data_IF_176047263249
#
_entry.id   IF_176047263249
#
_cell.length_a   1.000
_cell.length_b   1.000
_cell.length_c   1.000
_cell.angle_alpha   90.00
_cell.angle_beta   90.00
_cell.angle_gamma   90.00
#
_symmetry.space_group_name_H-M   'P 1'
#
loop_
_entity.id
_entity.type
_entity.pdbx_description
1 polymer ?
#
# COMPACT_ATOMS: atom_id res chain seq x y z
N UNK A 1 -4.11 -3.36 12.81
CA UNK A 1 -4.49 -2.02 12.53
C UNK A 1 -3.53 -0.70 12.11
N UNK A 2 -3.06 -0.70 10.87
CA UNK A 2 -2.18 0.23 10.71
C UNK A 2 -2.35 1.73 11.01
N UNK A 3 -2.15 2.13 12.33
CA UNK A 3 -2.09 3.11 13.07
C UNK A 3 -0.85 3.87 12.84
N UNK A 4 -1.30 4.75 12.24
CA UNK A 4 0.40 5.65 12.11
C UNK A 4 0.25 6.62 13.25
N UNK A 5 1.89 6.49 13.89
CA UNK A 5 2.10 7.42 14.69
C UNK A 5 1.68 9.04 14.59
N UNK A 6 1.18 9.17 15.30
CA UNK A 6 1.14 11.18 14.87
C UNK A 6 -0.21 11.01 14.17
N UNK A 7 -1.14 11.83 15.22
CA UNK A 7 -2.24 12.12 14.52
C UNK A 7 -1.55 13.49 13.28
N UNK A 8 -2.15 13.66 12.05
CA UNK A 8 -1.75 14.24 10.97
C UNK A 8 -0.54 14.49 10.41
N UNK A 9 0.36 13.25 10.46
CA UNK A 9 1.85 13.23 9.84
C UNK A 9 1.42 13.37 8.34
N UNK A 10 1.03 14.61 7.45
CA UNK A 10 1.34 14.89 6.20
C UNK A 10 2.69 15.21 6.17
N UNK A 11 3.25 14.69 4.71
CA UNK A 11 4.56 14.63 4.25
C UNK A 11 5.38 13.50 4.72
N UNK A 12 7.16 13.79 4.51
CA UNK A 12 8.04 12.78 4.85
C UNK A 12 7.97 12.36 6.40
N UNK A 13 7.96 11.76 6.95
CA UNK A 13 7.66 10.84 8.02
C UNK A 13 8.61 9.83 7.93
N UNK A 14 9.19 9.30 9.27
CA UNK A 14 10.12 8.01 8.88
C UNK A 14 8.88 7.01 9.51
N UNK A 15 8.79 5.67 8.88
CA UNK A 15 8.32 4.92 9.06
C UNK A 15 8.65 3.86 9.85
N UNK A 16 9.68 3.79 10.49
CA UNK A 16 10.29 2.97 11.33
C UNK A 16 9.50 1.90 12.09
N UNK A 17 8.51 2.77 12.82
CA UNK A 17 8.12 2.58 13.67
C UNK A 17 6.61 1.74 13.23
N UNK A 18 6.05 1.57 12.14
CA UNK A 18 4.75 0.99 11.45
C UNK A 18 5.42 -0.24 10.50
N UNK A 19 6.42 -0.02 10.33
CA UNK A 19 7.22 -1.76 9.72
C UNK A 19 7.28 -2.50 10.87
N UNK A 20 7.20 -2.25 11.89
CA UNK A 20 7.10 -3.20 12.85
C UNK A 20 6.36 -3.99 13.13
N UNK A 21 5.04 -3.73 12.34
CA UNK A 21 4.09 -4.66 12.58
C UNK A 21 3.35 -5.76 11.79
N UNK A 22 2.99 -6.78 12.46
CA UNK A 22 2.81 -7.62 11.46
C UNK A 22 1.83 -7.67 10.23
N UNK A 23 0.98 -6.27 10.06
CA UNK A 23 0.31 -6.27 8.99
C UNK A 23 0.91 -4.89 7.96
N UNK A 24 2.11 -5.33 8.13
CA UNK A 24 2.65 -4.20 7.43
C UNK A 24 3.43 -5.27 6.77
N UNK A 25 3.30 -5.58 5.52
CA UNK A 25 4.26 -6.15 4.35
C UNK A 25 5.53 -5.10 3.40
N UNK A 26 6.84 -5.50 3.95
CA UNK A 26 7.92 -4.68 4.05
C UNK A 26 8.44 -5.35 2.52
N UNK A 27 8.95 -4.89 1.65
CA UNK A 27 9.68 -5.26 0.55
C UNK A 27 10.89 -4.08 0.18
N UNK A 28 11.78 -4.54 -0.25
CA UNK A 28 12.85 -3.76 -0.30
C UNK A 28 14.05 -4.15 -1.14
N UNK A 29 14.38 -3.28 -2.35
CA UNK A 29 15.58 -3.78 -2.97
C UNK A 29 16.81 -3.98 -1.77
N UNK A 30 18.02 -4.40 -2.85
CA UNK A 30 19.47 -4.38 -2.11
C UNK A 30 19.58 -2.35 -2.62
N UNK A 31 20.49 -2.38 -1.35
CA UNK A 31 21.05 -0.80 -1.03
C UNK A 31 21.73 -0.82 -3.02
N UNK A 32 21.12 0.48 -3.94
CA UNK A 32 21.22 1.04 -5.01
C UNK A 32 22.80 0.94 -5.40
N UNK A 33 23.56 0.93 -6.25
CA UNK A 33 24.38 1.08 -6.47
C UNK A 33 24.85 2.43 -7.03
N UNK A 34 24.00 3.12 -7.54
CA UNK A 34 23.85 4.13 -8.68
C UNK A 34 22.67 4.72 -8.13
N UNK A 35 22.79 5.99 -8.87
CA UNK A 35 21.31 7.03 -8.06
C UNK A 35 20.33 6.74 -9.41
N UNK A 36 18.69 6.66 -8.75
CA UNK A 36 17.75 6.40 -9.59
C UNK A 36 16.67 7.26 -9.26
N UNK A 37 16.49 8.04 -10.50
CA UNK A 37 15.61 9.08 -10.05
C UNK A 37 14.18 8.50 -10.81
N UNK A 38 13.60 9.17 -10.14
CA UNK A 38 11.55 8.58 -9.98
C UNK A 38 10.91 9.92 -9.99
N UNK A 39 10.34 10.14 -11.30
CA UNK A 39 9.43 11.27 -11.30
C UNK A 39 8.43 11.22 -12.31
N UNK A 40 7.41 10.96 -11.39
CA UNK A 40 5.72 11.18 -11.98
C UNK A 40 5.15 10.16 -11.68
N UNK A 41 3.88 9.69 -11.97
CA UNK A 41 2.78 8.86 -11.33
C UNK A 41 3.48 7.17 -11.06
N UNK A 42 2.51 7.07 -9.94
CA UNK A 42 3.50 5.89 -9.62
C UNK A 42 2.01 4.62 -9.15
N UNK A 43 1.76 4.01 -9.85
CA UNK A 43 1.05 2.62 -9.99
C UNK A 43 1.58 1.28 -9.11
N UNK A 44 0.65 0.87 -8.48
CA UNK A 44 1.53 -0.74 -7.66
C UNK A 44 0.04 -1.59 -8.46
N UNK A 45 0.68 -2.53 -9.23
CA UNK A 45 -0.44 -3.40 -9.78
C UNK A 45 0.00 -5.03 -8.56
N UNK A 46 -1.01 -5.46 -7.79
CA UNK A 46 -0.96 -6.43 -6.39
C UNK A 46 -2.31 -7.64 -7.01
N UNK A 47 -1.42 -8.93 -7.02
CA UNK A 47 -2.11 -9.79 -6.80
C UNK A 47 -2.79 -10.41 -5.62
N UNK A 48 -4.19 -10.34 -5.36
CA UNK A 48 -4.41 -10.60 -3.82
C UNK A 48 -5.88 -11.30 -3.77
N UNK A 49 -5.89 -11.71 -2.57
CA UNK A 49 -7.45 -12.56 -2.19
C UNK A 49 -7.26 -11.98 -0.32
N UNK A 50 -8.30 -12.07 -0.48
CA UNK A 50 -9.24 -11.65 1.37
C UNK A 50 -10.51 -12.78 1.95
N UNK A 51 -10.02 -13.17 3.21
CA UNK A 51 -11.36 -14.11 3.51
C UNK A 51 -12.47 -13.00 3.61
N UNK A 52 -12.54 -11.61 3.50
CA UNK A 52 -14.09 -11.01 3.71
C UNK A 52 -14.09 -10.32 2.31
N UNK A 53 -15.64 -9.79 2.28
CA UNK A 53 -16.00 -9.66 1.03
C UNK A 53 -15.86 -8.61 0.50
N UNK A 54 -15.35 -7.70 0.99
CA UNK A 54 -14.74 -6.51 0.90
C UNK A 54 -13.98 -6.41 2.08
N UNK A 55 -12.59 -5.45 1.89
CA UNK A 55 -11.17 -4.83 2.64
C UNK A 55 -10.33 -3.92 1.55
N UNK A 56 -9.79 -3.11 2.45
CA UNK A 56 -8.86 -2.20 1.90
C UNK A 56 -7.54 -2.84 1.38
N UNK A 57 -6.41 -2.02 0.43
CA UNK A 57 -5.05 -2.76 0.23
C UNK A 57 -4.80 -0.91 -0.05
N UNK A 58 -3.26 -1.12 0.60
CA UNK A 58 -3.04 0.42 0.74
C UNK A 58 -1.52 0.11 0.03
N UNK A 59 -0.56 1.22 -0.45
CA UNK A 59 0.69 0.89 -0.94
C UNK A 59 1.49 2.13 -0.46
N UNK A 60 2.69 2.04 -0.16
CA UNK A 60 3.59 3.39 0.11
C UNK A 60 5.12 2.76 -0.07
N UNK A 61 5.59 3.82 -1.38
CA UNK A 61 6.62 4.01 -1.38
C UNK A 61 7.06 4.86 -0.84
N UNK A 62 8.56 4.27 -0.34
CA UNK A 62 9.67 4.86 0.91
C UNK A 62 11.25 4.73 0.61
N UNK A 63 11.41 5.80 0.78
CA UNK A 63 13.49 5.98 0.37
C UNK A 63 14.16 5.75 1.79
N UNK A 64 15.01 4.57 2.06
CA UNK A 64 15.42 4.03 2.94
C UNK A 64 16.79 4.25 2.87
N UNK A 65 17.33 5.61 3.74
CA UNK A 65 18.68 6.13 3.71
C UNK A 65 19.58 5.10 4.12
N UNK A 66 20.84 5.21 4.18
CA UNK A 66 22.11 4.43 4.47
C UNK A 66 22.19 3.97 6.09
N UNK A 67 21.58 5.39 6.97
CA UNK A 67 21.31 5.15 8.70
C UNK A 67 20.19 4.65 8.75
N UNK A 68 18.65 4.36 7.87
CA UNK A 68 18.03 2.96 8.48
C UNK A 68 16.67 4.36 8.29
N UNK A 69 16.57 5.49 8.29
CA UNK A 69 15.69 6.27 7.89
C UNK A 69 14.62 5.92 6.96
N UNK A 70 13.59 5.85 6.98
CA UNK A 70 12.52 5.08 6.23
C UNK A 70 11.56 6.39 5.85
N UNK A 71 12.15 7.50 4.81
CA UNK A 71 10.84 8.47 4.31
C UNK A 71 10.26 8.46 3.68
N UNK A 72 9.00 8.42 3.82
CA UNK A 72 7.68 8.09 2.80
C UNK A 72 7.89 9.36 1.59
N UNK A 73 8.06 8.99 0.36
CA UNK A 73 7.45 9.60 -0.70
C UNK A 73 5.66 9.45 -1.03
N UNK A 74 5.27 8.38 -0.96
CA UNK A 74 4.03 8.69 -1.71
C UNK A 74 3.30 7.64 -0.93
N UNK A 75 1.96 7.63 -1.23
CA UNK A 75 0.62 6.47 -1.15
C UNK A 75 -0.43 6.40 -1.32
N UNK A 76 -1.12 5.25 -1.74
CA UNK A 76 -2.65 5.07 -1.73
C UNK A 76 -2.96 3.86 -1.41
N UNK A 77 -4.46 3.99 -1.24
CA UNK A 77 -5.20 2.81 -1.03
C UNK A 77 -6.34 2.76 -1.89
N UNK A 78 -6.74 1.41 -2.16
CA UNK A 78 -7.86 0.62 -2.82
C UNK A 78 -8.69 0.17 -2.28
N UNK A 79 -10.07 0.54 -2.08
CA UNK A 79 -11.19 0.11 -1.35
C UNK A 79 -11.32 -0.92 -2.65
N UNK A 80 -11.51 -2.56 -2.17
CA UNK A 80 -11.61 -3.78 -2.85
C UNK A 80 -12.94 -3.96 -3.86
N UNK A 81 -14.50 -3.18 -3.26
CA UNK A 81 -15.11 -3.07 -3.91
C UNK A 81 -15.07 -2.13 -4.79
N UNK A 82 -14.44 -1.24 -5.30
CA UNK A 82 -14.37 -0.46 -6.39
C UNK A 82 -12.83 -0.62 -7.17
N UNK A 83 -12.60 -2.03 -7.03
CA UNK A 83 -11.46 -2.39 -7.71
C UNK A 83 -11.81 -1.83 -9.70
N UNK A 84 -12.94 -2.54 -9.98
CA UNK A 84 -13.59 -2.24 -11.53
C UNK A 84 -13.95 -0.95 -12.03
N UNK A 85 -14.29 -0.09 -10.88
CA UNK A 85 -15.19 1.21 -10.91
C UNK A 85 -15.26 1.70 -9.91
N UNK A 86 -15.03 3.15 -10.26
CA UNK A 86 -15.60 3.96 -8.65
C UNK A 86 -16.93 4.29 -8.53
N UNK A 87 -17.82 4.19 -9.47
CA UNK A 87 -19.15 4.52 -9.31
C UNK A 87 -20.24 2.73 -9.06
N UNK A 88 -19.45 1.74 -9.18
CA UNK A 88 -20.37 0.81 -9.44
C UNK A 88 -19.41 -0.56 -8.48
N UNK A 89 -19.87 -0.63 -7.07
CA UNK A 89 -19.22 -1.40 -5.88
C UNK A 89 -19.83 -2.98 -7.08
N UNK A 90 -18.35 -3.64 -6.56
CA UNK A 90 -18.60 -5.14 -6.78
C UNK A 90 -17.85 -5.82 -5.54
N UNK A 91 -18.44 -6.79 -4.76
CA UNK A 91 -17.93 -7.36 -3.61
C UNK A 91 -16.85 -8.06 -4.26
N UNK A 92 -15.94 -9.11 -3.05
CA UNK A 92 -15.13 -9.88 -3.28
C UNK A 92 -15.82 -11.32 -3.20
N UNK A 93 -15.59 -12.27 -3.95
CA UNK A 93 -15.66 -13.63 -3.28
C UNK A 93 -14.39 -14.12 -2.47
N UNK A 94 -14.87 -14.31 -1.22
CA UNK A 94 -13.58 -14.95 -0.05
C UNK A 94 -12.46 -15.74 -0.73
N UNK A 95 -11.44 -15.56 -0.61
CA UNK A 95 -10.27 -16.16 -0.75
C UNK A 95 -9.75 -16.47 -2.76
N UNK A 96 -10.98 -15.88 -3.36
CA UNK A 96 -10.61 -15.50 -4.46
C UNK A 96 -9.69 -15.06 -4.93
N UNK A 97 -9.03 -15.08 -6.53
CA UNK A 97 -7.65 -14.63 -6.78
C UNK A 97 -8.22 -13.10 -7.52
N UNK A 98 -7.89 -11.89 -7.10
CA UNK A 98 -7.84 -10.65 -7.49
C UNK A 98 -6.35 -9.43 -8.26
N UNK A 99 -6.61 -9.23 -9.55
CA UNK A 99 -5.61 -8.23 -9.58
C UNK A 99 -5.98 -7.08 -9.61
N UNK A 100 -5.54 -6.61 -8.80
CA UNK A 100 -5.94 -4.41 -8.46
C UNK A 100 -4.76 -4.02 -8.60
N UNK A 101 -5.26 -2.63 -8.94
CA UNK A 101 -4.50 -1.40 -9.43
C UNK A 101 -4.67 -0.20 -8.62
N UNK A 102 -3.29 -0.14 -7.25
CA UNK A 102 -3.46 0.98 -7.01
C UNK A 102 -3.31 2.20 -7.48
N UNK A 103 -3.39 3.49 -7.65
CA UNK A 103 -2.76 4.46 -7.87
C UNK A 103 -2.14 5.07 -6.53
N UNK A 104 -0.66 5.24 -6.48
CA UNK A 104 -0.23 5.94 -5.37
C UNK A 104 0.07 7.54 -5.67
N UNK A 105 -0.50 8.17 -6.34
CA UNK A 105 -0.18 9.65 -6.98
C UNK A 105 1.33 9.72 -7.51
N UNK A 106 1.38 10.58 -7.40
CA UNK A 106 2.86 11.33 -8.03
C UNK A 106 3.99 11.14 -6.98
N UNK A 107 5.16 11.33 -7.43
CA UNK A 107 6.49 11.61 -6.39
C UNK A 107 7.47 12.52 -7.78
N UNK A 108 8.64 13.20 -6.78
CA UNK A 108 9.71 13.34 -7.63
C UNK A 108 11.04 13.20 -6.83
N UNK A 109 11.92 12.16 -6.78
CA UNK A 109 12.58 11.71 -5.85
C UNK A 109 13.97 11.36 -6.62
N UNK A 110 15.13 11.09 -6.02
CA UNK A 110 16.23 10.22 -6.37
C UNK A 110 16.49 9.56 -5.64
N UNK A 111 16.79 8.40 -5.28
CA UNK A 111 17.26 7.60 -4.51
C UNK A 111 18.72 7.45 -5.09
N UNK A 112 19.37 8.06 -3.89
CA UNK A 112 20.78 7.93 -4.07
C UNK A 112 21.82 6.52 -3.62
N UNK A 113 22.80 6.54 -4.33
CA UNK A 113 23.68 5.15 -4.20
C UNK A 113 23.74 4.87 -2.11
N UNK A 114 23.53 3.45 -1.88
CA UNK A 114 23.57 3.25 -1.02
C UNK A 114 21.80 3.53 -0.91
N UNK A 115 21.03 4.13 -0.75
CA UNK A 115 19.76 3.97 -0.09
C UNK A 115 19.02 2.49 -0.93
N UNK A 116 17.75 2.50 -0.17
CA UNK A 116 16.90 1.59 -0.98
C UNK A 116 16.01 2.04 -1.12
N UNK A 117 14.63 1.28 -2.30
CA UNK A 117 13.78 1.71 -2.75
C UNK A 117 12.67 0.49 -2.07
N UNK A 118 11.78 1.42 -1.03
CA UNK A 118 10.88 0.05 -0.27
C UNK A 118 9.26 -0.08 -0.54
N UNK A 119 9.06 -0.73 -0.43
CA UNK A 119 7.30 -0.73 -0.58
C UNK A 119 7.11 -1.45 0.40
N UNK A 120 5.87 -0.79 1.36
CA UNK A 120 5.12 -1.01 2.07
C UNK A 120 3.27 -1.88 1.80
N UNK A 121 2.97 -2.58 1.78
CA UNK A 121 1.83 -3.06 1.81
C UNK A 121 1.31 -3.45 3.08
N UNK A 122 -0.35 -3.12 2.74
CA UNK A 122 -1.14 -3.04 4.28
C UNK A 122 -3.06 -3.26 3.44
N UNK A 123 -3.41 -2.87 4.65
CA UNK A 123 -5.02 -3.52 4.11
C UNK A 123 -5.72 -1.97 5.37
N UNK A 124 -4.53 -0.64 5.56
CA UNK A 124 -5.35 0.03 6.50
C UNK A 124 -4.76 1.46 6.62
N UNK A 125 -4.64 2.60 6.60
CA UNK A 125 -4.06 3.97 6.57
C UNK A 125 -4.68 5.40 7.14
N UNK A 126 -5.43 4.62 8.70
CA UNK A 126 -5.75 5.86 9.28
C UNK A 126 -5.13 6.80 10.21
N UNK A 127 -5.62 7.82 9.98
CA UNK A 127 -6.62 8.18 10.17
C UNK A 127 -6.92 9.27 8.44
N UNK A 128 -5.85 8.70 8.16
CA UNK A 128 -5.86 9.41 6.48
C UNK A 128 -7.36 8.66 5.62
N UNK A 129 -7.15 7.69 5.77
CA UNK A 129 -8.62 7.01 5.00
C UNK A 129 -9.77 6.66 6.14
N UNK A 130 -10.67 6.56 6.11
CA UNK A 130 -11.90 6.06 6.86
C UNK A 130 -11.10 4.22 7.08
N UNK A 131 -11.93 3.59 7.53
CA UNK A 131 -11.23 1.96 7.79
C UNK A 131 -12.52 1.31 7.30
N UNK A 132 -11.89 0.38 6.14
CA UNK A 132 -12.92 -0.71 6.11
C UNK A 132 -13.73 -1.53 7.07
N UNK A 133 -14.68 -1.60 7.30
CA UNK A 133 -15.49 -2.53 8.14
C UNK A 133 -15.55 -4.34 8.28
N UNK A 134 -14.77 -4.69 6.26
CA UNK A 134 -14.32 -5.91 5.93
C UNK A 134 -16.23 -6.85 5.89
N UNK A 135 -16.80 -6.18 5.57
CA UNK A 135 -18.21 -6.69 6.03
C UNK A 135 -19.05 -6.76 4.72
N UNK A 136 -18.59 -5.96 3.64
CA UNK A 136 -19.07 -5.15 2.27
C UNK A 136 -20.62 -4.60 2.55
N UNK A 137 -20.84 -3.77 3.68
CA UNK A 137 -21.49 -2.99 4.30
C UNK A 137 -21.51 -1.21 3.77
N UNK A 138 -22.35 -0.81 4.59
CA UNK A 138 -22.61 0.69 4.30
C UNK A 138 -21.52 1.13 5.61
N UNK A 139 -20.48 1.07 5.43
CA UNK A 139 -18.94 1.19 6.58
C UNK A 139 -19.60 2.48 7.29
N UNK A 140 -20.54 3.71 6.69
CA UNK A 140 -20.64 4.69 7.85
C UNK A 140 -21.55 4.53 8.87
N UNK A 141 -22.68 3.78 8.15
CA UNK A 141 -23.85 3.16 9.32
C UNK A 141 -23.38 2.36 10.21
N UNK A 142 -22.41 1.58 10.08
CA UNK A 142 -21.61 0.47 10.65
C UNK A 142 -21.04 0.74 12.10
N UNK A 143 -21.78 0.40 13.44
CA UNK A 143 -20.71 0.28 14.62
C UNK A 143 -19.87 -0.62 14.42
N UNK A 144 -18.70 -0.36 15.13
CA UNK A 144 -17.33 -0.83 15.21
C UNK A 144 -17.72 -1.84 15.72
N UNK A 145 -18.53 -2.73 16.54
CA UNK A 145 -18.89 -3.99 17.13
C UNK A 145 -19.55 -4.94 15.70
N UNK A 146 -19.71 -4.28 14.51
CA UNK A 146 -19.99 -5.16 13.29
C UNK A 146 -18.90 -5.62 12.39
N UNK A 147 -17.72 -4.74 12.37
CA UNK A 147 -17.07 -4.57 11.89
C UNK A 147 -16.05 -5.83 12.53
N UNK A 148 -15.46 -6.54 11.02
CA UNK A 148 -14.99 -7.95 11.11
C UNK A 148 -13.88 -7.80 10.81
N UNK A 149 -12.21 -8.89 11.47
CA UNK A 149 -10.72 -9.26 10.74
C UNK A 149 -11.46 -9.62 9.69
N UNK A 150 -10.44 -9.52 8.54
CA UNK A 150 -10.02 -10.41 7.38
C UNK A 150 -8.14 -10.81 7.38
N UNK A 151 -8.29 -11.62 7.14
CA UNK A 151 -6.80 -12.26 6.53
C UNK A 151 -6.83 -12.22 5.00
N UNK A 152 -5.81 -11.00 4.68
CA UNK A 152 -5.62 -10.53 3.74
C UNK A 152 -4.27 -11.72 3.26
N UNK A 153 -3.46 -11.57 2.07
CA UNK A 153 -2.58 -11.97 1.11
C UNK A 153 -2.14 -11.63 -0.15
N UNK A 154 -1.46 -11.33 -0.56
CA UNK A 154 -0.35 -10.69 -1.43
C UNK A 154 0.40 -12.13 -1.59
N UNK A 155 -0.04 -12.39 -3.34
CA UNK A 155 0.73 -13.33 -4.29
C UNK A 155 1.94 -12.30 -5.00
N UNK A 156 3.01 -13.24 -5.12
CA UNK A 156 4.22 -12.11 -5.92
C UNK A 156 5.34 -13.48 -6.82
N UNK A 157 4.31 -14.25 -7.39
CA UNK A 157 5.37 -15.76 -7.58
C UNK A 157 5.43 -15.60 -9.14
N UNK A 158 5.55 -15.86 -9.81
CA UNK A 158 5.80 -16.17 -11.47
C UNK A 158 4.97 -15.95 -12.17
N UNK A 159 3.46 -16.90 -12.14
CA UNK A 159 2.64 -16.86 -12.43
C UNK A 159 0.95 -15.23 -12.23
N UNK A 160 1.67 -15.04 -10.89
CA UNK A 160 1.34 -13.60 -9.66
C UNK A 160 2.09 -12.79 -9.98
N UNK A 161 2.77 -12.13 -10.65
CA UNK A 161 3.55 -10.92 -10.37
C UNK A 161 3.60 -9.59 -9.95
N UNK A 162 3.09 -9.24 -8.60
CA UNK A 162 2.97 -8.72 -7.97
C UNK A 162 3.93 -7.24 -8.46
N UNK A 163 3.92 -6.14 -8.52
CA UNK A 163 5.02 -5.04 -9.19
C UNK A 163 4.53 -3.79 -8.46
N UNK A 164 5.37 -3.19 -8.56
CA UNK A 164 5.01 -1.83 -8.56
C UNK A 164 6.11 -1.20 -9.84
N UNK A 165 4.93 0.41 -10.41
CA UNK A 165 5.49 0.65 -11.87
C UNK A 165 6.08 2.12 -11.53
N UNK A 166 7.33 2.39 -11.55
CA UNK A 166 8.48 3.28 -11.47
C UNK A 166 8.47 4.09 -12.85
N UNK A 167 8.07 5.44 -12.59
CA UNK A 167 8.53 5.97 -14.01
C UNK A 167 10.38 6.56 -13.64
N UNK A 168 10.59 5.66 -13.86
CA UNK A 168 12.84 6.30 -14.80
C UNK A 168 12.78 6.87 -14.91
N UNK A 169 13.31 7.79 -14.94
CA UNK A 169 13.88 8.93 -15.38
C UNK A 169 15.90 8.88 -15.72
N UNK A 170 16.18 8.35 -17.26
CA UNK A 170 17.36 8.33 -17.61
C UNK A 170 17.70 9.78 -17.78
N UNK A 171 18.73 9.50 -17.25
CA UNK A 171 19.79 11.17 -17.75
C UNK A 171 21.18 11.02 -18.05
#
# INVERSE_FOLDING_TARGET
QVILPGANAMGPCDQHAVELRDDVLVYSTPPLEQAVEVIGPIELRIFVSSSAPDTDFTGKLVDVHPDGCAIILTEGILRARYRNSSMEPELLEPDAVYEVRLNLWATANVFLPGHRMRLEVSSSNFPRFDRNSNTGGVIAGESAEQYRTAVNRIFHDATRPSHLLLPIIER
#
